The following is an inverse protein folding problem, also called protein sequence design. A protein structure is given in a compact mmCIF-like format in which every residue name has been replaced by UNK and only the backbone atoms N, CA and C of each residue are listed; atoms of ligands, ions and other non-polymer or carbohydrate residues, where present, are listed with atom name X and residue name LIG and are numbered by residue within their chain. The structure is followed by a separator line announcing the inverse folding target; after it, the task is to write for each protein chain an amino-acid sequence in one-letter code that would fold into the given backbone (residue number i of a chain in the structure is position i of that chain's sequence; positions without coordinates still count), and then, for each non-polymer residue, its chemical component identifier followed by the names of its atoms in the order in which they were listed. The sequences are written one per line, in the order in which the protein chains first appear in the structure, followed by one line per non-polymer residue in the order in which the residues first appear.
data_IF_886361790256
#
_entry.id   IF_886361790256
#
_cell.length_a   1.000
_cell.length_b   1.000
_cell.length_c   1.000
_cell.angle_alpha   90.00
_cell.angle_beta   90.00
_cell.angle_gamma   90.00
#
_symmetry.space_group_name_H-M   'P 1'
#
loop_
_entity.id
_entity.type
_entity.pdbx_description
1 polymer ?
#
# COMPACT_ATOMS: atom_id res chain seq x y z
N UNK A 1 7.13 3.48 7.79
CA UNK A 1 7.28 2.41 7.04
C UNK A 1 8.59 1.27 7.17
N UNK A 2 9.11 1.53 7.83
CA UNK A 2 10.81 0.76 8.42
C UNK A 2 9.91 -0.22 9.31
N UNK A 3 8.92 0.06 10.22
CA UNK A 3 7.91 -1.34 10.66
C UNK A 3 7.35 -2.34 10.19
N UNK A 4 6.98 -1.74 8.43
CA UNK A 4 6.28 -2.73 8.21
C UNK A 4 6.66 -3.91 7.09
N UNK A 5 6.54 -5.23 7.14
CA UNK A 5 7.38 -6.38 7.02
C UNK A 5 6.66 -7.40 6.91
N UNK A 6 6.90 -8.11 6.16
CA UNK A 6 6.20 -9.42 5.55
C UNK A 6 5.62 -10.62 6.40
N UNK A 7 4.50 -10.54 6.29
CA UNK A 7 4.02 -11.60 7.80
C UNK A 7 3.24 -10.68 8.67
N UNK A 8 3.21 -9.50 8.72
CA UNK A 8 2.32 -8.44 9.55
C UNK A 8 1.11 -8.75 9.63
N UNK A 9 0.09 -8.33 10.69
CA UNK A 9 -1.54 -8.87 10.15
C UNK A 9 -1.83 -7.89 9.83
N UNK A 10 -2.87 -7.83 9.62
CA UNK A 10 -3.92 -6.85 9.01
C UNK A 10 -4.95 -7.09 9.19
N UNK A 11 -5.88 -6.17 9.62
CA UNK A 11 -7.61 -5.67 9.26
C UNK A 11 -7.69 -4.74 8.16
N UNK A 12 -8.80 -5.67 7.36
CA UNK A 12 -9.00 -5.09 5.87
C UNK A 12 -10.34 -4.64 5.83
N UNK A 13 -10.72 -3.65 6.04
CA UNK A 13 -12.08 -2.93 5.92
C UNK A 13 -12.78 -2.15 4.69
N UNK A 14 -13.26 -3.27 3.66
CA UNK A 14 -13.54 -3.12 2.33
C UNK A 14 -14.72 -1.98 1.89
N UNK A 15 -15.23 -1.41 1.36
CA UNK A 15 -16.66 -0.69 0.83
C UNK A 15 -17.57 -1.95 0.26
N UNK A 16 -18.35 -2.10 1.04
CA UNK A 16 -19.18 -3.42 0.65
C UNK A 16 -19.43 -4.77 1.35
N UNK A 17 -18.11 -4.29 2.21
CA UNK A 17 -18.17 -5.52 3.00
C UNK A 17 -18.83 -5.51 4.51
N UNK A 18 -19.90 -6.13 5.13
CA UNK A 18 -19.97 -5.81 6.03
C UNK A 18 -18.96 -6.11 7.66
N UNK A 19 -18.03 -6.71 7.36
CA UNK A 19 -16.85 -7.07 8.58
C UNK A 19 -15.23 -7.01 7.36
N UNK A 20 -14.65 -6.75 8.85
CA UNK A 20 -13.37 -6.57 8.40
C UNK A 20 -12.96 -8.08 8.20
N UNK A 21 -12.02 -8.33 7.30
CA UNK A 21 -11.31 -9.33 6.83
C UNK A 21 -9.71 -8.87 7.26
N UNK A 22 -9.82 -10.57 8.05
CA UNK A 22 -8.04 -10.73 8.16
C UNK A 22 -7.17 -10.91 7.52
N UNK A 23 -6.23 -10.26 7.47
CA UNK A 23 -5.01 -10.68 6.21
C UNK A 23 -3.64 -11.08 6.93
N UNK A 24 -2.85 -10.74 5.79
CA UNK A 24 -1.10 -10.67 5.97
C UNK A 24 -0.56 -9.72 5.13
N UNK A 25 0.19 -9.29 5.65
CA UNK A 25 1.20 -8.15 4.42
C UNK A 25 1.95 -9.29 3.74
N UNK A 26 1.87 -9.84 2.52
CA UNK A 26 2.68 -11.05 1.27
C UNK A 26 3.84 -10.03 0.77
N UNK A 27 3.85 -8.71 0.95
CA UNK A 27 4.46 -8.09 0.29
C UNK A 27 5.08 -6.71 0.55
N UNK A 28 6.19 -6.11 0.39
CA UNK A 28 6.58 -4.98 0.88
C UNK A 28 7.51 -4.56 -0.65
N UNK A 29 6.56 -3.84 -1.26
CA UNK A 29 7.61 -3.10 -2.69
C UNK A 29 9.04 -2.17 -2.25
N UNK A 30 9.77 -2.92 -2.75
CA UNK A 30 11.06 -2.54 -2.40
C UNK A 30 11.29 -0.79 -3.12
N UNK A 31 11.73 0.15 -2.37
CA UNK A 31 11.64 2.03 -2.85
C UNK A 31 12.76 1.90 -2.97
N UNK A 32 12.93 0.52 -4.37
CA UNK A 32 14.32 1.57 -5.64
C UNK A 32 13.93 1.91 -6.95
N UNK A 33 12.95 2.52 -6.86
CA UNK A 33 12.52 3.34 -7.85
C UNK A 33 13.87 4.88 -7.71
N UNK A 34 14.12 4.78 -6.46
CA UNK A 34 15.01 6.47 -6.21
C UNK A 34 16.54 6.04 -6.94
N UNK A 35 16.60 5.23 -7.28
CA UNK A 35 18.10 4.94 -7.83
C UNK A 35 18.60 5.16 -9.57
N UNK A 36 17.64 5.27 -10.24
CA UNK A 36 17.72 5.56 -11.58
C UNK A 36 17.39 7.26 -12.01
N UNK A 37 17.31 8.00 -11.68
CA UNK A 37 17.44 9.15 -12.31
C UNK A 37 18.71 9.73 -12.85
N UNK A 38 19.46 9.55 -13.74
CA UNK A 38 20.77 9.73 -14.35
C UNK A 38 20.94 11.26 -14.76
N UNK A 39 19.76 11.61 -14.81
CA UNK A 39 19.90 13.38 -14.97
C UNK A 39 18.94 14.29 -13.66
N UNK A 40 19.94 15.25 -13.18
CA UNK A 40 19.00 16.22 -12.27
C UNK A 40 18.42 17.30 -13.37
N UNK A 41 16.76 16.97 -13.69
CA UNK A 41 16.47 18.02 -14.48
C UNK A 41 16.24 19.40 -13.77
N UNK A 42 17.24 20.27 -14.30
CA UNK A 42 17.30 21.41 -13.53
C UNK A 42 16.05 22.55 -13.67
N UNK A 43 15.30 22.23 -12.95
CA UNK A 43 14.06 22.94 -12.71
C UNK A 43 14.24 24.50 -12.21
N UNK A 44 14.90 25.24 -12.88
CA UNK A 44 14.86 26.56 -13.24
C UNK A 44 13.75 27.68 -12.58
N UNK A 45 12.71 26.97 -12.11
CA UNK A 45 11.41 28.08 -12.55
C UNK A 45 10.68 28.13 -10.80
N UNK A 46 11.56 27.63 -9.50
CA UNK A 46 10.76 27.80 -8.53
C UNK A 46 9.39 26.64 -8.35
N UNK A 47 8.95 26.06 -9.45
CA UNK A 47 7.73 25.55 -9.19
C UNK A 47 8.02 24.10 -8.19
N UNK A 48 7.69 23.95 -7.09
CA UNK A 48 8.42 22.49 -6.14
C UNK A 48 6.87 21.97 -5.82
N UNK A 49 6.86 21.15 -7.04
CA UNK A 49 5.49 19.90 -7.28
C UNK A 49 6.78 18.94 -5.99
N UNK A 50 5.60 18.86 -4.78
CA UNK A 50 5.96 17.83 -3.73
C UNK A 50 5.49 16.50 -4.53
N UNK A 51 6.46 15.54 -4.70
CA UNK A 51 6.16 13.97 -5.45
C UNK A 51 6.16 13.21 -3.89
N UNK A 52 4.81 12.71 -3.80
CA UNK A 52 5.00 11.86 -2.82
C UNK A 52 5.50 10.09 -2.93
N UNK A 53 6.36 9.57 -3.02
CA UNK A 53 6.93 8.46 -3.39
C UNK A 53 5.71 7.51 -2.21
N UNK A 54 4.86 6.78 -2.98
CA UNK A 54 4.33 5.83 -2.34
C UNK A 54 5.12 4.04 -2.14
N UNK A 55 5.23 3.48 -1.24
CA UNK A 55 5.62 2.59 -1.23
C UNK A 55 4.33 1.28 -1.42
N UNK A 56 4.43 0.76 -3.04
CA UNK A 56 3.42 -0.40 -2.43
C UNK A 56 3.64 -1.31 -1.63
N UNK A 57 1.97 -1.75 -1.23
CA UNK A 57 2.34 -3.03 -0.54
C UNK A 57 1.27 -3.46 -0.67
N UNK A 58 1.72 -5.34 -1.06
CA UNK A 58 0.38 -6.46 -1.30
C UNK A 58 0.02 -6.88 0.11
N UNK A 59 -0.90 -7.11 -0.08
CA UNK A 59 -1.66 -8.10 1.32
C UNK A 59 -2.61 -9.08 0.78
N UNK A 60 -2.66 -10.32 1.16
CA UNK A 60 -3.48 -11.57 1.59
C UNK A 60 -4.37 -11.05 2.18
N UNK A 61 -5.69 -11.96 1.47
CA UNK A 61 -6.92 -11.82 2.52
C UNK A 61 -6.85 -13.30 2.85
N UNK A 62 -7.12 -13.11 4.03
CA UNK A 62 -7.35 -14.84 4.73
C UNK A 62 -8.72 -15.57 4.55
N UNK A 63 -9.74 -14.88 4.08
CA UNK A 63 -10.89 -15.48 3.09
C UNK A 63 -11.57 -14.67 2.30
N UNK A 64 -12.31 -15.26 1.46
CA UNK A 64 -12.74 -14.54 0.31
C UNK A 64 -13.26 -13.50 0.41
N UNK A 65 -13.86 -12.35 -0.04
CA UNK A 65 -14.56 -11.24 0.25
C UNK A 65 -15.92 -11.69 -0.24
N UNK A 66 -17.06 -11.02 0.64
CA UNK A 66 -18.56 -11.30 -0.28
C UNK A 66 -18.44 -11.03 -1.42
N UNK A 67 -19.81 -11.46 -2.24
CA UNK A 67 -20.15 -11.18 -3.87
C UNK A 67 -20.43 -10.00 -3.92
N UNK A 68 -20.08 -8.61 -3.26
CA UNK A 68 -20.76 -7.42 -3.19
C UNK A 68 -19.43 -6.86 -3.22
N UNK A 69 -18.19 -7.11 -3.09
CA UNK A 69 -17.20 -6.98 -3.06
C UNK A 69 -16.33 -7.49 -4.51
N UNK A 70 -15.88 -5.99 -5.65
CA UNK A 70 -15.44 -5.99 -6.77
C UNK A 70 -14.25 -5.65 -6.85
N UNK A 71 -13.30 -6.04 -7.62
CA UNK A 71 -12.08 -5.38 -8.34
C UNK A 71 -11.87 -3.60 -8.19
N UNK A 72 -11.23 -3.19 -7.14
CA UNK A 72 -11.23 -1.71 -7.29
C UNK A 72 -11.88 -0.96 -6.88
N UNK A 73 -12.87 -1.77 -5.56
CA UNK A 73 -12.88 -1.14 -4.64
C UNK A 73 -12.34 -0.25 -3.62
N UNK A 74 -12.67 0.69 -2.79
CA UNK A 74 -11.87 1.15 -1.63
C UNK A 74 -11.42 0.00 -0.75
N UNK A 75 -10.70 0.40 0.17
CA UNK A 75 -10.19 -0.27 1.08
C UNK A 75 -9.89 0.61 2.11
N UNK A 76 -9.81 0.54 3.79
CA UNK A 76 -9.49 0.80 4.65
C UNK A 76 -8.61 -0.43 5.46
N UNK A 77 -7.05 -0.60 5.45
CA UNK A 77 -6.12 -1.31 6.34
C UNK A 77 -5.51 -1.13 7.54
N UNK A 78 -5.24 -2.11 7.98
CA UNK A 78 -4.61 -1.17 9.69
C UNK A 78 -3.50 -2.40 9.46
N UNK A 79 -2.32 -2.10 9.66
CA UNK A 79 -1.82 -3.25 9.86
C UNK A 79 -0.69 -3.32 11.38
N UNK A 80 -0.98 -4.45 11.90
CA UNK A 80 -0.21 -4.25 13.01
C UNK A 80 1.49 -4.28 13.38
N UNK A 81 1.80 -3.48 14.28
CA UNK A 81 3.16 -3.99 13.83
C UNK A 81 3.22 -4.95 15.56
N UNK A 82 3.98 -6.08 15.16
CA UNK A 82 4.95 -7.11 16.17
C UNK A 82 5.36 -5.92 17.09
#
# INVERSE_FOLDING_TARGET
ISDVEKGNDVDVDIDGQKASIKGKVEEVGQATAASFSLMPSSNSDGNYTKVSQVVPVKISLDSNPSKNVVPGMNAEVKIHKN
#
